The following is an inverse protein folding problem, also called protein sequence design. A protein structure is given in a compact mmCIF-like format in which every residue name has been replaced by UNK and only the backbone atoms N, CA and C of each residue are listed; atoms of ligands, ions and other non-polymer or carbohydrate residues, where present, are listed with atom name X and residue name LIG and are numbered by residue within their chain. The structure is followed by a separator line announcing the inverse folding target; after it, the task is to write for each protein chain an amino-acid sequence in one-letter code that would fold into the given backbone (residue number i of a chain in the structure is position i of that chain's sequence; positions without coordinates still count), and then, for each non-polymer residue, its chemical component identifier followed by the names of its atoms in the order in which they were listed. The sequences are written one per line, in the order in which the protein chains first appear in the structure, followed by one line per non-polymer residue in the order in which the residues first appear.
data_IF_646892512348
#
_entry.id   IF_646892512348
#
_cell.length_a   1.000
_cell.length_b   1.000
_cell.length_c   1.000
_cell.angle_alpha   90.00
_cell.angle_beta   90.00
_cell.angle_gamma   90.00
#
_symmetry.space_group_name_H-M   'P 1'
#
loop_
_entity.id
_entity.type
_entity.pdbx_description
1 polymer ?
#
# COMPACT_ATOMS: atom_id res chain seq x y z
N UNK A 1 20.41 0.27 -4.59
CA UNK A 1 18.85 1.55 -4.19
C UNK A 1 18.02 0.55 -4.14
N UNK A 2 17.33 1.25 -3.07
CA UNK A 2 16.09 0.81 -2.30
C UNK A 2 15.11 0.32 -3.21
N UNK A 3 13.78 -0.34 -2.83
CA UNK A 3 12.57 -0.33 -3.46
C UNK A 3 11.65 0.22 -2.55
N UNK A 4 11.02 1.36 -3.29
CA UNK A 4 9.46 1.47 -3.06
C UNK A 4 8.13 0.28 -3.06
N UNK A 5 7.89 -0.56 -2.18
CA UNK A 5 6.66 -1.46 -2.89
C UNK A 5 5.33 -0.44 -1.93
N UNK A 6 4.38 -0.65 -2.76
CA UNK A 6 2.91 0.04 -2.48
C UNK A 6 2.27 -1.79 -2.38
N UNK A 7 1.38 -1.67 -0.71
CA UNK A 7 1.00 -2.92 -0.62
C UNK A 7 -0.19 -2.80 -0.44
N UNK A 8 -1.77 -3.17 -1.19
CA UNK A 8 -2.75 -2.74 -1.08
C UNK A 8 -3.75 -3.86 -0.92
N UNK A 9 -4.64 -4.22 0.13
CA UNK A 9 -5.74 -4.35 -0.27
C UNK A 9 -7.22 -3.75 -1.04
N UNK A 10 -7.71 -4.41 -1.95
CA UNK A 10 -8.56 -3.88 -3.03
C UNK A 10 -9.28 -4.68 -3.72
N UNK A 11 -10.95 -4.37 -3.88
CA UNK A 11 -11.99 -4.65 -4.06
C UNK A 11 -11.71 -4.57 -5.62
N UNK A 12 -12.82 -6.12 -5.89
CA UNK A 12 -12.94 -5.80 -8.02
C UNK A 12 -13.14 -4.73 -8.35
N UNK A 13 -13.74 -3.42 -7.95
CA UNK A 13 -13.78 -1.97 -8.59
C UNK A 13 -13.30 -0.87 -8.08
N UNK A 14 -12.20 -1.59 -7.44
CA UNK A 14 -10.76 -1.15 -6.99
C UNK A 14 -10.61 -0.21 -5.65
N UNK A 15 -11.97 -0.33 -5.18
CA UNK A 15 -12.03 0.41 -3.93
C UNK A 15 -10.68 -0.12 -2.71
N UNK A 16 -10.25 0.84 -2.06
CA UNK A 16 -9.15 0.67 -1.01
C UNK A 16 -9.63 1.23 0.32
N UNK A 17 -10.82 1.66 0.36
CA UNK A 17 -11.49 2.38 1.95
C UNK A 17 -11.64 1.61 2.90
N UNK A 18 -10.75 1.86 3.81
CA UNK A 18 -11.59 0.78 5.58
C UNK A 18 -11.75 -0.68 5.16
N UNK A 19 -10.38 -1.00 4.46
CA UNK A 19 -10.31 -2.75 4.46
C UNK A 19 -10.66 -3.71 5.73
N UNK A 20 -9.98 -2.81 6.70
CA UNK A 20 -9.58 -3.75 8.16
C UNK A 20 -10.72 -3.18 9.09
N UNK A 21 -11.72 -2.38 8.98
CA UNK A 21 -12.67 -2.28 9.64
C UNK A 21 -12.69 -0.84 9.61
N UNK A 22 -13.76 -0.34 10.50
CA UNK A 22 -14.05 1.29 10.87
C UNK A 22 -13.40 1.94 11.33
N UNK A 23 -12.74 3.15 11.37
CA UNK A 23 -11.43 3.91 12.08
C UNK A 23 -12.52 5.74 11.73
N UNK A 24 -11.57 6.26 12.99
CA UNK A 24 -12.35 7.71 13.00
C UNK A 24 -12.01 8.13 11.51
N UNK A 25 -11.15 7.72 11.11
CA UNK A 25 -10.03 8.46 9.60
C UNK A 25 -10.75 8.14 8.04
N UNK A 26 -11.89 6.67 8.47
CA UNK A 26 -13.12 6.28 7.19
C UNK A 26 -14.02 7.03 7.80
N UNK A 27 -14.98 7.64 8.85
CA UNK A 27 -15.85 8.34 8.67
C UNK A 27 -16.99 7.02 9.11
N UNK A 28 -18.54 7.49 8.43
CA UNK A 28 -19.18 6.16 8.77
C UNK A 28 -18.96 5.88 7.12
N UNK A 29 -18.09 5.06 6.85
CA UNK A 29 -17.95 4.32 5.73
C UNK A 29 -19.05 2.87 5.50
N UNK A 30 -20.14 2.80 5.28
CA UNK A 30 -21.06 1.40 5.29
C UNK A 30 -19.91 0.42 5.24
N UNK A 31 -19.11 -0.09 4.43
CA UNK A 31 -18.66 -1.37 4.33
C UNK A 31 -17.42 -1.66 4.64
N UNK A 32 -17.16 -1.10 5.80
CA UNK A 32 -15.84 -0.93 6.81
C UNK A 32 -15.25 -2.26 6.98
N UNK A 33 -14.38 -3.04 7.03
CA UNK A 33 -14.17 -4.38 7.71
C UNK A 33 -14.64 -5.20 6.07
N UNK A 34 -14.18 -5.07 5.09
CA UNK A 34 -14.72 -5.73 3.73
C UNK A 34 -13.90 -7.26 3.38
N UNK A 35 -12.53 -6.81 4.22
CA UNK A 35 -11.83 -8.02 4.03
C UNK A 35 -11.99 -9.07 4.45
N UNK A 36 -12.87 -8.72 6.16
CA UNK A 36 -12.70 -10.03 6.84
C UNK A 36 -13.06 -11.22 6.77
N UNK A 37 -14.22 -10.99 5.68
CA UNK A 37 -14.80 -12.45 5.27
C UNK A 37 -14.16 -13.17 4.77
N UNK A 38 -13.25 -12.73 4.13
CA UNK A 38 -11.98 -13.70 3.20
C UNK A 38 -10.44 -13.64 3.85
N UNK A 39 -10.41 -13.91 5.14
CA UNK A 39 -9.20 -13.93 5.99
C UNK A 39 -9.11 -15.32 5.84
N UNK A 40 -7.82 -15.98 5.70
CA UNK A 40 -7.67 -17.28 6.19
C UNK A 40 -6.25 -17.46 6.73
N UNK A 41 -5.69 -18.48 7.41
CA UNK A 41 -4.22 -18.83 7.81
C UNK A 41 -3.27 -18.09 6.75
N UNK A 42 -3.47 -18.93 5.81
CA UNK A 42 -2.50 -18.58 4.82
C UNK A 42 -2.15 -17.45 4.15
N UNK A 43 -2.83 -16.45 3.53
CA UNK A 43 -2.92 -15.69 3.35
C UNK A 43 -2.19 -14.51 4.68
N UNK A 44 -2.77 -14.86 6.29
CA UNK A 44 -1.83 -14.38 7.21
C UNK A 44 0.08 -14.70 7.22
N UNK A 45 -0.20 -15.85 6.90
CA UNK A 45 0.90 -16.34 6.61
C UNK A 45 2.01 -15.34 5.90
N UNK A 46 1.80 -15.40 4.48
CA UNK A 46 2.21 -14.43 3.45
C UNK A 46 2.18 -12.99 3.95
N UNK A 47 0.96 -12.27 4.48
CA UNK A 47 1.00 -10.81 5.03
C UNK A 47 2.01 -10.03 6.03
N UNK A 48 2.04 -11.60 6.99
CA UNK A 48 3.41 -11.80 7.81
C UNK A 48 4.87 -11.41 7.09
N UNK A 49 5.05 -12.61 6.45
CA UNK A 49 5.96 -12.59 5.81
C UNK A 49 6.57 -11.09 5.23
N UNK A 50 5.40 -10.58 4.24
CA UNK A 50 5.32 -9.08 3.59
C UNK A 50 5.96 -7.91 4.64
N UNK A 51 5.42 -7.90 5.25
CA UNK A 51 5.39 -6.94 6.79
C UNK A 51 6.78 -6.83 7.15
N UNK A 52 7.24 -8.10 7.23
CA UNK A 52 8.66 -8.59 7.95
C UNK A 52 9.56 -8.14 7.10
N UNK A 53 9.08 -8.06 6.01
CA UNK A 53 10.48 -7.73 4.65
C UNK A 53 11.07 -6.56 5.02
N UNK A 54 9.96 -5.58 5.36
CA UNK A 54 10.07 -4.21 5.29
C UNK A 54 11.16 -3.76 6.88
N UNK A 55 12.14 -2.72 5.89
CA UNK A 55 12.59 -1.70 7.06
C UNK A 55 12.40 -0.41 7.07
N UNK A 56 11.84 0.16 6.54
CA UNK A 56 10.66 1.25 7.01
C UNK A 56 9.08 1.14 6.24
N UNK A 57 8.66 2.03 6.81
CA UNK A 57 7.13 2.62 6.44
C UNK A 57 7.45 4.06 5.92
N UNK A 58 6.45 3.67 4.90
CA UNK A 58 6.47 5.45 4.56
C UNK A 58 4.75 5.41 4.18
N UNK A 59 4.32 6.36 5.06
CA UNK A 59 2.72 6.69 5.49
C UNK A 59 2.21 8.10 5.14
N UNK A 60 1.33 8.16 4.57
CA UNK A 60 0.21 9.11 4.45
C UNK A 60 -0.01 9.33 6.01
N UNK A 61 -0.54 10.94 6.22
CA UNK A 61 -1.06 11.57 7.36
C UNK A 61 -2.30 10.53 8.35
N UNK A 62 -3.44 10.03 6.96
CA UNK A 62 -4.46 9.05 7.39
C UNK A 62 -3.78 7.66 8.05
N UNK A 63 -3.19 7.00 7.06
CA UNK A 63 -2.72 5.96 7.12
C UNK A 63 -2.26 5.96 8.78
N UNK A 64 -0.78 7.24 8.45
CA UNK A 64 -0.45 7.10 10.06
C UNK A 64 -1.22 7.24 11.30
N UNK A 65 -2.08 7.74 11.60
CA UNK A 65 -3.54 7.87 12.28
C UNK A 65 -3.94 6.42 12.69
N UNK A 66 -4.69 5.97 11.70
CA UNK A 66 -5.28 4.74 11.43
C UNK A 66 -4.27 3.24 12.30
N UNK A 67 -2.79 3.49 11.80
CA UNK A 67 -1.90 2.44 11.95
C UNK A 67 -1.44 2.81 13.70
N UNK A 68 -1.48 4.20 14.04
CA UNK A 68 -1.29 4.52 15.23
C UNK A 68 -1.81 4.18 16.59
N UNK A 69 -2.65 4.23 16.00
CA UNK A 69 -4.36 3.49 16.89
C UNK A 69 -4.17 2.16 17.39
N UNK A 70 -3.68 1.39 16.17
CA UNK A 70 -4.00 0.40 16.18
C UNK A 70 -2.25 -0.52 16.30
N UNK A 71 -1.89 -0.33 15.88
CA UNK A 71 -0.05 -1.30 15.95
C UNK A 71 0.65 -1.16 16.89
N UNK A 72 0.74 0.39 17.69
CA UNK A 72 1.58 0.22 19.13
C UNK A 72 0.92 -0.88 20.22
N UNK A 73 1.92 -1.00 21.05
CA UNK A 73 1.58 -2.13 21.92
C UNK A 73 1.14 -3.73 21.41
N UNK A 74 1.20 -4.01 20.42
CA UNK A 74 0.74 -5.29 19.86
C UNK A 74 2.03 -6.07 20.02
N UNK A 75 1.65 -7.59 20.32
CA UNK A 75 2.77 -8.49 20.30
C UNK A 75 2.95 -9.47 19.37
N UNK A 76 1.64 -9.78 18.30
CA UNK A 76 1.89 -10.40 17.48
C UNK A 76 3.00 -10.12 16.78
N UNK A 77 3.62 -11.00 15.44
CA UNK A 77 4.43 -10.79 14.76
C UNK A 77 4.34 -9.86 13.68
N UNK A 78 2.70 -8.72 13.21
CA UNK A 78 3.02 -7.97 12.29
C UNK A 78 3.19 -6.79 13.27
N UNK A 79 2.40 -6.78 14.07
CA UNK A 79 2.70 -5.85 15.76
C UNK A 79 4.48 -5.30 15.88
N UNK A 80 5.09 -6.29 16.38
CA UNK A 80 6.18 -6.01 16.44
C UNK A 80 7.23 -5.68 15.50
N UNK A 81 7.02 -6.12 14.08
CA UNK A 81 7.77 -6.12 12.71
C UNK A 81 7.45 -4.47 12.74
N UNK A 82 5.87 -3.86 12.45
CA UNK A 82 5.83 -2.20 12.37
C UNK A 82 6.69 -1.61 13.72
N UNK A 83 6.26 -2.34 14.90
CA UNK A 83 6.98 -1.51 15.81
C UNK A 83 8.69 -1.26 15.83
N UNK A 84 9.44 -2.07 14.96
CA UNK A 84 10.77 -2.25 14.85
C UNK A 84 11.31 -0.65 13.72
N UNK A 85 10.26 -0.76 12.82
CA UNK A 85 11.04 0.21 12.05
C UNK A 85 10.59 1.38 12.25
N UNK A 86 11.20 2.46 11.80
CA UNK A 86 11.12 3.61 11.41
C UNK A 86 9.97 4.05 10.31
N UNK A 87 9.00 5.12 10.84
CA UNK A 87 7.42 5.63 9.96
C UNK A 87 8.22 6.66 9.44
N UNK A 88 8.00 7.01 8.15
CA UNK A 88 8.12 8.15 7.51
C UNK A 88 6.37 8.74 7.02
N UNK A 89 6.04 10.06 7.74
CA UNK A 89 5.27 10.14 7.63
C UNK A 89 4.91 11.33 6.66
N UNK A 90 4.24 11.19 5.52
CA UNK A 90 3.59 12.03 4.57
C UNK A 90 2.96 13.22 5.08
N UNK A 91 3.21 14.79 5.14
CA UNK A 91 2.09 15.39 5.89
C UNK A 91 2.68 16.42 5.44
N UNK A 92 1.94 17.77 4.54
CA UNK A 92 2.37 19.27 4.16
C UNK A 92 1.83 19.89 5.56
N UNK A 93 0.89 19.14 6.72
CA UNK A 93 0.97 20.26 8.04
C UNK A 93 1.52 19.70 9.25
N UNK A 94 1.03 19.97 10.76
CA UNK A 94 1.87 19.63 11.15
C UNK A 94 1.13 18.45 12.38
N UNK A 95 1.52 16.95 11.48
CA UNK A 95 0.87 15.70 12.26
C UNK A 95 1.32 15.23 13.55
N UNK A 96 0.45 14.70 14.19
CA UNK A 96 0.94 14.63 16.10
C UNK A 96 1.45 12.95 15.74
N UNK A 97 3.02 13.03 16.24
CA UNK A 97 3.70 11.87 15.93
C UNK A 97 4.36 11.55 17.21
N UNK A 98 3.07 10.42 17.79
CA UNK A 98 3.19 9.99 19.10
C UNK A 98 3.50 8.17 19.28
N UNK A 99 3.98 8.10 18.05
CA UNK A 99 4.03 6.31 17.33
C UNK A 99 5.65 6.51 17.66
N UNK A 100 6.91 5.91 18.16
CA UNK A 100 8.00 5.91 18.58
C UNK A 100 8.10 5.48 16.74
N UNK A 101 9.73 6.19 16.86
CA UNK A 101 10.04 6.24 15.55
C UNK A 101 9.85 6.72 14.27
N UNK A 102 8.93 7.64 14.57
CA UNK A 102 7.99 8.41 13.62
C UNK A 102 8.35 9.88 13.06
N UNK A 103 9.12 10.03 11.79
CA UNK A 103 9.81 11.06 10.93
C UNK A 103 8.81 11.68 10.39
N UNK A 104 8.39 12.85 10.28
CA UNK A 104 7.30 13.93 9.11
C UNK A 104 8.71 14.31 8.01
N UNK A 105 8.16 13.90 7.00
CA UNK A 105 8.28 14.06 5.97
C UNK A 105 7.37 15.32 4.47
N UNK A 106 8.02 16.35 4.30
CA UNK A 106 6.95 17.53 3.44
C UNK A 106 7.20 17.21 2.10
N UNK A 107 8.98 16.96 1.81
CA UNK A 107 8.40 16.65 0.18
C UNK A 107 8.79 15.05 -0.12
N UNK A 108 7.84 14.58 -0.64
CA UNK A 108 7.57 13.55 -0.61
C UNK A 108 8.52 12.79 -2.13
N UNK A 109 8.58 13.78 -2.70
CA UNK A 109 9.69 13.41 -4.09
C UNK A 109 11.01 13.22 -3.75
N UNK A 110 12.19 14.34 -3.32
CA UNK A 110 12.89 14.77 -2.65
C UNK A 110 13.52 13.46 -1.30
N UNK A 111 12.53 13.62 -0.54
CA UNK A 111 12.96 12.58 0.65
C UNK A 111 13.13 10.86 0.06
N UNK A 112 11.76 10.42 -0.34
CA UNK A 112 12.00 9.08 -0.97
C UNK A 112 12.77 8.25 -1.83
N UNK A 113 13.60 9.58 -2.12
CA UNK A 113 14.72 9.08 -3.40
C UNK A 113 16.21 9.10 -2.05
N UNK A 114 16.33 9.81 -1.20
CA UNK A 114 17.06 9.57 0.07
C UNK A 114 17.12 8.37 0.66
N UNK A 115 15.43 8.43 0.98
CA UNK A 115 14.80 6.99 2.13
C UNK A 115 15.65 6.00 1.23
N UNK A 116 15.83 5.42 0.09
CA UNK A 116 16.12 4.39 -1.08
C UNK A 116 17.90 4.46 -0.83
N UNK A 117 18.56 5.49 -0.40
CA UNK A 117 20.14 5.35 -0.03
C UNK A 117 19.87 4.77 1.46
N UNK A 118 18.99 4.83 2.22
CA UNK A 118 19.38 4.04 3.34
C UNK A 118 18.24 3.04 3.66
N UNK A 119 17.78 2.49 3.05
CA UNK A 119 16.79 1.71 2.99
C UNK A 119 16.93 0.60 1.96
N UNK A 120 16.73 -0.96 2.30
CA UNK A 120 16.48 -1.62 1.06
C UNK A 120 14.82 -2.14 0.67
N UNK A 121 14.00 -1.73 2.04
CA UNK A 121 12.84 -2.18 1.66
C UNK A 121 12.10 -0.92 2.37
N UNK A 122 11.39 -0.46 1.44
CA UNK A 122 10.37 0.67 1.87
C UNK A 122 9.01 0.20 1.76
N UNK A 123 8.17 0.15 2.29
CA UNK A 123 6.65 -0.18 2.30
C UNK A 123 5.99 0.92 2.80
N UNK A 124 4.81 1.04 1.57
CA UNK A 124 3.48 1.65 2.20
C UNK A 124 2.18 1.27 1.81
N UNK A 125 1.28 0.88 2.97
CA UNK A 125 0.17 1.03 2.87
C UNK A 125 -1.40 2.05 2.60
N UNK A 126 -0.80 3.07 1.88
CA UNK A 126 -1.33 4.17 1.51
C UNK A 126 -1.24 5.82 2.18
N UNK A 127 -1.26 6.79 2.13
CA UNK A 127 -2.77 6.91 2.12
C UNK A 127 -2.79 6.87 0.33
N UNK A 128 -4.11 7.15 -0.10
CA UNK A 128 -4.90 7.34 -1.22
C UNK A 128 -4.18 8.59 -1.90
N UNK A 129 -3.68 9.78 -1.28
CA UNK A 129 -3.36 10.71 -2.43
C UNK A 129 -1.67 10.70 -1.79
N UNK A 130 -1.11 10.15 -0.96
CA UNK A 130 -0.31 9.63 -1.14
C UNK A 130 0.58 9.15 -2.02
N UNK A 131 0.08 7.75 -2.45
CA UNK A 131 0.09 7.01 -3.92
C UNK A 131 0.13 7.68 -5.53
N UNK A 132 -1.56 8.34 -4.92
CA UNK A 132 -0.86 9.01 -6.72
C UNK A 132 -0.09 10.12 -6.61
N UNK A 133 0.68 11.00 -5.15
CA UNK A 133 1.76 11.28 -5.64
C UNK A 133 3.00 10.91 -5.97
N UNK A 134 3.22 9.32 -5.55
CA UNK A 134 4.23 8.57 -5.87
C UNK A 134 4.13 7.89 -6.93
N UNK A 135 2.87 7.74 -7.48
CA UNK A 135 2.74 6.74 -9.09
C UNK A 135 2.94 8.18 -9.77
N UNK A 136 2.66 9.48 -9.93
CA UNK A 136 3.18 10.68 -10.60
C UNK A 136 4.31 10.64 -10.98
N UNK A 137 5.29 10.81 -9.57
CA UNK A 137 6.79 10.98 -9.99
C UNK A 137 7.23 9.51 -9.90
N UNK A 138 7.36 9.11 -10.49
CA UNK A 138 7.32 7.60 -10.82
C UNK A 138 8.78 6.68 -9.44
N UNK A 139 7.98 6.75 -8.30
CA UNK A 139 9.20 6.58 -6.84
C UNK A 139 7.95 5.14 -7.03
N UNK A 140 7.16 4.42 -7.26
CA UNK A 140 6.94 3.22 -7.06
C UNK A 140 7.72 2.12 -7.64
N UNK A 141 8.31 1.33 -7.06
CA UNK A 141 9.17 0.23 -7.89
C UNK A 141 8.21 -1.20 -8.13
N UNK A 142 7.59 -1.51 -7.24
CA UNK A 142 6.31 -2.71 -7.09
C UNK A 142 5.22 -2.26 -6.52
N UNK A 143 4.20 -2.91 -7.26
CA UNK A 143 2.51 -2.82 -5.95
C UNK A 143 2.29 -4.15 -6.13
N UNK A 144 1.31 -4.65 -4.69
CA UNK A 144 1.63 -6.05 -4.13
C UNK A 144 -0.30 -5.30 -3.90
N UNK A 145 -0.65 -5.95 -4.87
CA UNK A 145 -3.01 -6.07 -4.32
C UNK A 145 -3.07 -7.27 -4.06
N UNK A 146 -3.49 -6.93 -2.58
CA UNK A 146 -4.26 -8.25 -2.58
C UNK A 146 -6.01 -8.13 -2.72
N UNK A 147 -6.58 -8.84 -4.05
CA UNK A 147 -7.55 -8.58 -4.50
C UNK A 147 -8.69 -9.43 -4.14
N UNK A 148 -9.56 -8.82 -3.40
CA UNK A 148 -11.02 -9.52 -3.05
C UNK A 148 -11.87 -9.24 -3.91
N UNK A 149 -13.07 -11.13 -4.02
CA UNK A 149 -13.41 -11.08 -4.59
C UNK A 149 -15.11 -10.17 -4.24
N UNK A 150 -14.78 -8.97 -4.13
CA UNK A 150 -15.65 -7.99 -3.78
C UNK A 150 -16.19 -7.04 -4.67
N UNK A 151 -17.56 -6.10 -4.38
CA UNK A 151 -17.89 -5.09 -5.52
C UNK A 151 -18.49 -4.08 -4.09
N UNK A 152 -17.74 -2.74 -4.23
CA UNK A 152 -18.88 -1.96 -3.17
C UNK A 152 -19.01 -0.76 -4.04
N UNK A 153 -18.46 -0.53 -5.06
CA UNK A 153 -19.44 1.00 -5.99
C UNK A 153 -18.95 2.36 -5.63
N UNK A 154 -18.43 2.35 -4.30
CA UNK A 154 -18.25 3.44 -3.70
C UNK A 154 -17.08 3.42 -2.61
N UNK A 155 -15.98 4.75 -2.70
CA UNK A 155 -15.55 4.89 -1.99
C UNK A 155 -14.20 5.26 -2.60
N UNK A 156 -12.78 5.31 -1.64
CA UNK A 156 -11.37 5.77 -2.15
C UNK A 156 -10.70 4.87 -3.01
N UNK A 157 -10.58 5.17 -3.94
CA UNK A 157 -10.30 4.37 -5.30
C UNK A 157 -8.72 4.23 -5.75
N UNK A 158 -7.86 3.17 -5.53
CA UNK A 158 -6.42 2.86 -5.79
C UNK A 158 -5.90 3.35 -6.88
N UNK A 159 -6.74 3.41 -7.99
CA UNK A 159 -6.58 4.49 -9.41
C UNK A 159 -8.30 5.20 -9.70
N UNK A 160 -8.48 6.04 -9.01
CA UNK A 160 -9.10 7.14 -9.39
C UNK A 160 -8.82 7.48 -10.55
N UNK A 161 -10.03 8.48 -11.40
CA UNK A 161 -10.07 9.41 -12.24
C UNK A 161 -8.81 10.45 -12.67
N UNK A 162 -8.23 10.32 -13.37
CA UNK A 162 -6.75 10.99 -13.71
C UNK A 162 -5.55 10.90 -12.74
N UNK A 163 -5.57 9.42 -12.70
CA UNK A 163 -4.23 8.37 -12.10
C UNK A 163 -3.44 8.31 -13.55
N UNK A 164 -2.45 8.80 -13.14
CA UNK A 164 -1.40 8.76 -14.20
C UNK A 164 -1.08 7.48 -14.85
N UNK A 165 -1.17 7.90 -16.00
CA UNK A 165 -1.62 5.66 -17.14
C UNK A 165 0.29 5.90 -16.64
N UNK A 166 0.37 4.42 -16.56
CA UNK A 166 1.67 3.41 -15.93
C UNK A 166 1.40 2.21 -16.86
N UNK A 167 2.65 1.26 -16.91
CA UNK A 167 2.70 0.26 -17.25
C UNK A 167 2.97 -0.88 -15.89
N UNK A 168 2.73 -2.11 -16.13
CA UNK A 168 3.02 -2.92 -14.75
C UNK A 168 3.62 -4.80 -15.66
N UNK A 169 4.44 -5.12 -15.05
CA UNK A 169 5.27 -6.30 -15.47
C UNK A 169 4.66 -7.29 -14.07
N UNK A 170 4.24 -8.44 -14.59
CA UNK A 170 4.39 -9.25 -13.40
C UNK A 170 5.35 -10.02 -12.84
N UNK A 171 5.64 -9.56 -11.78
CA UNK A 171 6.39 -10.33 -11.16
C UNK A 171 6.90 -11.50 -10.67
N UNK A 172 5.70 -11.74 -9.93
CA UNK A 172 5.68 -13.79 -9.90
C UNK A 172 4.09 -14.12 -10.61
N UNK A 173 3.35 -15.01 -10.56
CA UNK A 173 2.40 -16.27 -10.99
C UNK A 173 1.20 -15.63 -9.69
N UNK A 174 -0.08 -15.29 -9.92
CA UNK A 174 -0.73 -14.76 -9.25
C UNK A 174 -0.77 -15.93 -8.41
N UNK A 175 -1.32 -16.00 -6.85
CA UNK A 175 -1.53 -16.93 -6.06
C UNK A 175 -3.22 -16.48 -5.32
N UNK A 176 -3.77 -17.49 -5.69
CA UNK A 176 -5.21 -17.87 -4.86
C UNK A 176 -4.67 -18.21 -3.55
N UNK A 177 -5.85 -17.50 -2.54
CA UNK A 177 -6.01 -18.00 -1.04
C UNK A 177 -7.40 -18.99 -0.76
N UNK A 178 -7.33 -19.89 -0.12
CA UNK A 178 -8.47 -20.41 0.66
C UNK A 178 -9.87 -19.79 0.82
N UNK A 179 -9.33 -18.51 1.10
CA UNK A 179 -10.67 -17.08 1.76
C UNK A 179 -11.19 -16.48 0.42
N UNK A 180 -10.46 -16.69 -1.11
CA UNK A 180 -10.99 -16.06 -1.74
C UNK A 180 -10.44 -14.90 -2.27
N UNK A 181 -9.69 -14.56 -1.65
CA UNK A 181 -8.59 -13.29 -1.93
C UNK A 181 -7.03 -13.84 -3.20
N UNK A 182 -6.94 -12.54 -3.95
CA UNK A 182 -5.67 -13.15 -4.99
C UNK A 182 -4.29 -12.35 -4.25
N UNK A 183 -3.25 -12.43 -4.54
CA UNK A 183 -2.54 -11.66 -4.15
C UNK A 183 -1.60 -11.33 -5.57
N UNK A 184 -1.92 -10.52 -6.07
CA UNK A 184 -1.10 -9.77 -7.67
C UNK A 184 0.46 -9.18 -7.37
N UNK A 185 1.37 -9.18 -7.85
CA UNK A 185 2.69 -8.69 -7.48
C UNK A 185 3.16 -8.19 -9.00
N UNK A 186 2.94 -6.90 -9.10
CA UNK A 186 3.91 -6.53 -10.23
C UNK A 186 4.83 -5.07 -10.12
N UNK A 187 6.10 -5.56 -11.03
CA UNK A 187 7.14 -4.11 -11.11
C UNK A 187 6.17 -3.01 -11.87
N UNK A 188 6.55 -1.65 -11.41
CA UNK A 188 6.25 -0.52 -12.26
C UNK A 188 6.83 -0.45 -13.02
N UNK A 189 6.34 -0.13 -14.58
CA UNK A 189 7.51 0.37 -15.52
C UNK A 189 7.56 1.51 -15.88
N UNK A 190 8.63 2.41 -16.39
CA UNK A 190 8.84 3.80 -16.98
C UNK A 190 7.54 3.94 -18.55
N UNK A 191 7.27 4.70 -18.46
CA UNK A 191 6.46 5.81 -19.32
C UNK A 191 5.30 5.14 -19.44
N UNK A 192 3.56 5.71 -20.22
CA UNK A 192 2.63 4.91 -20.39
C UNK A 192 2.37 4.15 -21.15
N UNK A 193 1.31 3.24 -21.02
CA UNK A 193 0.73 2.09 -21.95
C UNK A 193 0.99 2.76 -23.68
N UNK A 194 2.30 2.62 -23.98
CA UNK A 194 2.56 2.44 -25.44
C UNK A 194 1.39 2.13 -26.57
N UNK A 195 1.11 2.63 -27.68
CA UNK A 195 0.54 1.85 -28.65
C UNK A 195 1.49 0.60 -28.97
N UNK A 196 0.62 -0.44 -27.98
CA UNK A 196 1.17 -1.85 -28.04
C UNK A 196 1.79 -1.88 -29.41
N UNK A 197 2.66 -2.21 -29.77
CA UNK A 197 3.15 -3.31 -31.04
C UNK A 197 2.36 -3.78 -31.92
N UNK A 198 1.37 -3.37 -32.31
CA UNK A 198 0.84 -4.06 -33.46
C UNK A 198 1.30 -4.44 -34.52
N UNK A 199 2.22 -4.47 -34.78
CA UNK A 199 3.17 -5.41 -35.87
C UNK A 199 4.11 -6.68 -35.12
N UNK A 200 3.42 -7.38 -34.35
CA UNK A 200 4.08 -9.08 -33.96
C UNK A 200 2.67 -9.82 -34.49
N UNK A 201 2.13 -9.76 -35.14
CA UNK A 201 1.81 -11.08 -36.06
C UNK A 201 2.10 -11.09 -37.40
N UNK A 202 2.64 -12.34 -37.67
CA UNK A 202 3.36 -12.99 -38.04
C UNK A 202 4.20 -14.76 -37.76
#
# INVERSE_FOLDING_TARGET
MGELHVNMNITLDGVIQANGGPTEQDGDFEYAGWERPFWDAESGEQIIADVQASDALLLGRTTYYIFRAYWPGKTDEIGRAFGRVPKYVASRGTPELTWDTSIQITDVGAEVRGLRERHEQIHTWGSANLLQTLFREALVDQVNLWVYPVVIGQGKKLFPEGTTAMRFEQVAPPKAYPGGAMLLRYRCLEGPPGDGDRGRQN
#
